data_IF_199458091347
#
_entry.id   IF_199458091347
#
_cell.length_a   1.000
_cell.length_b   1.000
_cell.length_c   1.000
_cell.angle_alpha   90.00
_cell.angle_beta   90.00
_cell.angle_gamma   90.00
#
_symmetry.space_group_name_H-M   'P 1'
#
loop_
_entity.id
_entity.type
_entity.pdbx_description
1 polymer ?
#
# COMPACT_ATOMS: atom_id res chain seq x y z
N UNK A 1 -29.59 13.85 15.41
CA UNK A 1 -28.59 14.83 15.08
C UNK A 1 -29.27 16.37 15.27
N UNK A 2 -30.73 16.49 15.68
CA UNK A 2 -31.38 17.37 15.71
C UNK A 2 -31.25 18.05 17.42
N UNK A 3 -30.63 16.63 18.08
CA UNK A 3 -30.53 17.37 19.18
C UNK A 3 -28.94 18.12 19.45
N UNK A 4 -28.43 18.16 18.87
CA UNK A 4 -26.76 18.47 18.93
C UNK A 4 -26.84 20.00 18.47
N UNK A 5 -26.12 20.31 19.96
CA UNK A 5 -26.18 22.20 20.25
C UNK A 5 -25.67 22.61 18.82
N UNK A 6 -24.80 22.12 17.88
CA UNK A 6 -23.98 22.47 16.69
C UNK A 6 -25.24 23.05 16.06
N UNK A 7 -26.44 22.11 15.80
CA UNK A 7 -27.90 22.21 15.00
C UNK A 7 -29.11 22.47 15.64
N UNK A 8 -28.40 23.31 17.12
CA UNK A 8 -29.64 24.01 17.54
C UNK A 8 -29.48 25.56 17.00
N UNK A 9 -28.26 26.35 17.39
CA UNK A 9 -27.93 27.26 16.57
C UNK A 9 -27.68 27.31 15.14
N UNK A 10 -27.33 26.51 14.34
CA UNK A 10 -27.47 26.35 12.82
C UNK A 10 -28.21 25.43 11.96
N UNK A 11 -29.50 26.01 11.27
CA UNK A 11 -30.31 25.54 11.00
C UNK A 11 -29.86 24.19 9.59
N UNK A 12 -30.16 22.90 9.55
CA UNK A 12 -29.28 21.96 8.74
C UNK A 12 -30.09 22.39 7.45
N UNK A 13 -29.22 23.00 6.65
CA UNK A 13 -29.78 23.42 5.04
C UNK A 13 -29.73 22.51 3.86
N UNK A 14 -29.33 20.99 4.68
CA UNK A 14 -29.34 19.91 3.51
C UNK A 14 -30.40 19.17 3.30
N UNK A 15 -31.20 18.95 4.58
CA UNK A 15 -32.36 17.97 4.12
C UNK A 15 -33.68 18.37 3.33
N UNK A 16 -32.70 18.11 1.70
CA UNK A 16 -34.34 18.62 1.25
C UNK A 16 -34.74 16.78 0.51
N UNK A 17 -35.76 16.23 0.71
CA UNK A 17 -36.41 15.14 0.86
C UNK A 17 -36.65 14.78 -0.91
N UNK A 18 -35.44 14.59 -1.13
CA UNK A 18 -34.82 14.62 -2.59
C UNK A 18 -34.87 13.14 -2.91
N UNK A 19 -35.80 12.43 -1.87
CA UNK A 19 -35.97 10.97 -2.02
C UNK A 19 -36.83 10.39 -2.85
N UNK A 20 -38.42 11.65 -2.53
CA UNK A 20 -39.49 11.51 -2.72
C UNK A 20 -38.95 12.16 -4.92
N UNK A 21 -38.26 13.19 -5.45
CA UNK A 21 -38.04 12.96 -6.37
C UNK A 21 -37.90 11.81 -7.80
N UNK A 22 -38.42 12.12 -8.76
CA UNK A 22 -38.07 10.84 -9.93
C UNK A 22 -36.74 10.86 -10.39
N UNK A 23 -36.61 9.93 -10.15
CA UNK A 23 -35.04 9.00 -10.62
C UNK A 23 -34.74 7.99 -11.57
N UNK A 24 -33.69 8.27 -12.16
CA UNK A 24 -33.57 6.94 -13.21
C UNK A 24 -32.41 5.86 -12.27
N UNK A 25 -33.13 5.02 -12.34
CA UNK A 25 -32.26 3.75 -11.58
C UNK A 25 -32.02 2.76 -13.04
N UNK A 26 -30.45 2.06 -12.82
CA UNK A 26 -30.39 1.31 -13.60
C UNK A 26 -29.81 0.10 -12.62
N UNK A 27 -29.94 -1.04 -12.85
CA UNK A 27 -29.15 -2.56 -12.26
C UNK A 27 -28.71 -3.20 -13.50
N UNK A 28 -27.59 -3.39 -12.84
CA UNK A 28 -26.30 -4.29 -13.69
C UNK A 28 -25.66 -5.53 -12.91
N UNK A 29 -26.20 -6.61 -13.29
CA UNK A 29 -25.60 -7.43 -13.05
C UNK A 29 -24.29 -8.26 -13.51
N UNK A 30 -23.27 -8.32 -12.34
CA UNK A 30 -21.89 -8.29 -13.00
C UNK A 30 -21.33 -9.85 -12.41
N UNK A 31 -20.48 -10.77 -13.08
CA UNK A 31 -20.20 -12.16 -12.71
C UNK A 31 -18.23 -11.50 -11.63
N UNK A 32 -18.73 -11.42 -10.58
CA UNK A 32 -17.91 -10.79 -9.42
C UNK A 32 -17.17 -9.65 -9.72
N UNK A 33 -15.94 -9.69 -8.48
CA UNK A 33 -15.81 -7.99 -8.01
C UNK A 33 -15.07 -7.39 -9.58
N UNK A 34 -13.78 -8.56 -10.25
CA UNK A 34 -13.06 -7.35 -11.01
C UNK A 34 -14.44 -7.24 -12.39
N UNK A 35 -15.31 -7.77 -12.53
CA UNK A 35 -16.33 -7.62 -13.75
C UNK A 35 -17.35 -6.47 -13.25
N UNK A 36 -17.59 -6.12 -12.25
CA UNK A 36 -18.00 -4.95 -11.27
C UNK A 36 -17.06 -3.58 -11.38
N UNK A 37 -15.84 -4.05 -11.21
CA UNK A 37 -14.95 -2.61 -11.49
C UNK A 37 -14.58 -2.20 -12.66
N UNK A 38 -14.95 -3.39 -13.61
CA UNK A 38 -14.65 -3.21 -15.40
C UNK A 38 -16.15 -2.57 -15.58
N UNK A 39 -17.25 -2.93 -15.03
CA UNK A 39 -18.81 -2.14 -15.98
C UNK A 39 -18.69 -1.11 -15.06
N UNK A 40 -17.97 -0.56 -13.94
CA UNK A 40 -17.96 1.32 -13.27
C UNK A 40 -17.26 1.74 -14.24
N UNK A 41 -15.89 1.20 -15.10
CA UNK A 41 -15.20 2.16 -15.62
C UNK A 41 -15.59 2.49 -16.71
N UNK A 42 -16.57 1.15 -17.54
CA UNK A 42 -17.56 1.46 -18.51
C UNK A 42 -18.22 2.94 -18.62
N UNK A 43 -19.25 2.51 -17.74
CA UNK A 43 -20.20 3.58 -17.29
C UNK A 43 -19.45 4.78 -17.22
N UNK A 44 -18.13 4.96 -16.21
CA UNK A 44 -17.90 6.27 -16.46
C UNK A 44 -17.24 6.77 -17.48
N UNK A 45 -16.95 5.99 -18.31
CA UNK A 45 -16.30 6.17 -19.98
C UNK A 45 -17.63 6.83 -20.69
N UNK A 46 -18.43 5.68 -20.88
CA UNK A 46 -20.16 6.71 -21.62
C UNK A 46 -20.12 7.68 -20.77
N UNK A 47 -20.36 8.33 -19.98
CA UNK A 47 -20.69 9.29 -19.01
C UNK A 47 -19.91 9.96 -19.45
N UNK A 48 -18.28 10.25 -19.86
CA UNK A 48 -17.23 11.41 -20.18
C UNK A 48 -17.83 11.70 -21.60
N UNK A 49 -18.27 10.94 -22.32
CA UNK A 49 -18.79 11.43 -23.73
C UNK A 49 -20.12 12.63 -23.65
N UNK A 50 -20.72 12.01 -22.41
CA UNK A 50 -22.04 13.61 -22.43
C UNK A 50 -21.82 14.77 -21.59
N UNK A 51 -20.35 15.08 -21.63
CA UNK A 51 -19.14 15.97 -20.69
C UNK A 51 -20.18 16.31 -19.33
N UNK A 52 -20.05 15.25 -18.54
CA UNK A 52 -20.43 15.09 -17.47
C UNK A 52 -19.51 16.58 -16.20
N UNK A 53 -20.77 16.78 -15.49
CA UNK A 53 -20.09 17.59 -13.97
C UNK A 53 -19.62 16.48 -13.17
N UNK A 54 -18.07 16.12 -13.40
CA UNK A 54 -17.39 15.25 -12.75
C UNK A 54 -17.47 15.14 -11.16
N UNK A 55 -17.80 16.58 -10.46
CA UNK A 55 -18.05 17.44 -9.73
C UNK A 55 -18.91 16.49 -8.39
N UNK A 56 -20.23 16.34 -9.56
CA UNK A 56 -21.67 15.57 -9.24
C UNK A 56 -21.38 13.92 -9.29
N UNK A 57 -20.37 13.88 -9.82
CA UNK A 57 -19.84 12.32 -9.94
C UNK A 57 -19.84 11.32 -8.77
N UNK A 58 -20.70 10.70 -7.98
CA UNK A 58 -20.21 9.60 -6.81
C UNK A 58 -20.23 8.29 -7.40
N UNK A 59 -19.34 7.66 -7.07
CA UNK A 59 -18.97 5.93 -6.74
C UNK A 59 -18.93 5.48 -5.28
N UNK A 60 -19.77 4.63 -5.23
CA UNK A 60 -20.16 4.41 -3.64
C UNK A 60 -19.94 2.96 -3.55
N UNK A 61 -18.52 2.57 -2.44
CA UNK A 61 -17.81 0.75 -2.68
C UNK A 61 -18.68 1.05 -1.05
N UNK A 62 -19.39 -0.61 -1.22
CA UNK A 62 -20.40 -0.89 -0.35
C UNK A 62 -19.02 -2.16 0.51
N UNK A 63 -18.19 -2.82 -0.42
CA UNK A 63 -16.69 -3.31 -0.22
C UNK A 63 -15.25 -2.81 -0.30
N UNK A 64 -14.42 -2.09 0.50
CA UNK A 64 -13.51 -1.58 0.56
C UNK A 64 -12.04 -2.50 -0.44
N UNK A 65 -12.62 -3.76 -0.70
CA UNK A 65 -11.62 -4.13 -1.70
C UNK A 65 -12.06 -4.06 -2.89
N UNK A 66 -12.92 -3.53 -3.14
CA UNK A 66 -13.30 -2.78 -4.70
C UNK A 66 -12.27 -1.39 -5.03
N UNK A 67 -11.75 -0.79 -4.08
CA UNK A 67 -11.22 0.04 -4.41
C UNK A 67 -10.26 -0.14 -5.40
N UNK A 68 -9.25 -1.13 -5.36
CA UNK A 68 -8.06 -0.81 -5.72
C UNK A 68 -8.53 -1.42 -7.32
N UNK A 69 -9.31 -2.90 -7.45
CA UNK A 69 -9.72 -3.06 -8.42
C UNK A 69 -10.58 -1.36 -9.64
N UNK A 70 -11.17 -0.80 -9.21
CA UNK A 70 -11.61 0.57 -9.40
C UNK A 70 -10.92 1.34 -9.52
N UNK A 71 -10.03 1.79 -9.06
CA UNK A 71 -8.64 2.92 -9.28
C UNK A 71 -8.11 2.42 -10.78
N UNK A 72 -8.14 1.24 -11.11
CA UNK A 72 -7.26 0.97 -12.33
C UNK A 72 -8.24 0.54 -13.74
N UNK A 73 -9.67 0.34 -13.25
CA UNK A 73 -10.73 0.71 -14.39
C UNK A 73 -11.05 1.68 -14.73
N UNK A 74 -10.22 2.72 -13.95
CA UNK A 74 -10.63 4.23 -14.29
C UNK A 74 -10.55 4.41 -15.83
N UNK A 75 -11.60 5.48 -16.62
CA UNK A 75 -11.22 6.29 -17.46
C UNK A 75 -9.83 6.99 -17.70
N UNK A 76 -9.09 7.37 -18.39
CA UNK A 76 -8.06 8.46 -18.63
C UNK A 76 -8.83 9.73 -18.45
N UNK A 77 -9.91 10.16 -18.85
CA UNK A 77 -10.85 11.45 -18.75
C UNK A 77 -11.04 11.97 -17.54
N UNK A 78 -10.29 10.65 -16.61
CA UNK A 78 -11.01 11.41 -14.93
C UNK A 78 -9.73 11.56 -14.68
N UNK A 79 -9.44 12.85 -14.48
CA UNK A 79 -7.93 13.65 -13.84
C UNK A 79 -8.06 13.62 -12.41
N UNK A 80 -8.57 13.58 -11.91
CA UNK A 80 -8.77 13.86 -10.57
C UNK A 80 -9.90 13.52 -9.86
N UNK A 81 -9.69 12.35 -8.78
CA UNK A 81 -10.56 11.98 -7.59
C UNK A 81 -10.12 12.21 -6.40
N UNK A 82 -11.51 12.19 -5.73
CA UNK A 82 -11.18 12.25 -4.10
C UNK A 82 -11.87 10.96 -3.30
N UNK A 83 -10.81 10.44 -2.89
CA UNK A 83 -10.86 9.00 -1.75
C UNK A 83 -11.16 9.34 -0.40
N UNK A 84 -12.29 9.14 0.02
CA UNK A 84 -12.57 8.96 1.21
C UNK A 84 -12.64 7.61 2.31
N UNK A 85 -12.13 6.45 1.49
CA UNK A 85 -11.87 5.39 1.84
C UNK A 85 -10.47 5.28 2.34
N UNK A 86 -10.25 4.70 3.26
CA UNK A 86 -8.50 4.24 3.93
C UNK A 86 -8.72 2.57 3.16
N UNK A 87 -7.35 2.80 2.82
CA UNK A 87 -6.68 0.94 2.48
C UNK A 87 -6.00 0.49 3.74
N UNK A 88 -6.65 -0.66 4.59
CA UNK A 88 -5.66 -1.41 5.45
C UNK A 88 -4.14 -1.36 5.55
N UNK A 89 -3.78 -1.31 5.87
CA UNK A 89 -2.29 -1.21 5.98
C UNK A 89 -1.55 -2.35 5.73
N UNK A 90 -2.34 -3.59 6.50
CA UNK A 90 -1.43 -4.88 6.25
C UNK A 90 -2.20 -4.95 4.63
N UNK A 91 -2.79 -4.31 3.67
CA UNK A 91 -2.66 -4.61 2.30
C UNK A 91 -1.77 -4.33 1.85
N UNK A 92 -1.15 -3.17 2.02
CA UNK A 92 0.28 -2.18 1.58
C UNK A 92 1.45 -3.16 1.29
N UNK A 93 2.01 -3.12 0.16
CA UNK A 93 3.89 -3.95 0.03
C UNK A 93 4.67 -3.17 1.41
N UNK A 94 4.32 -2.12 2.07
CA UNK A 94 5.28 -1.66 2.97
C UNK A 94 5.13 -2.64 4.22
N UNK A 95 4.22 -3.01 4.74
CA UNK A 95 3.45 -4.04 5.93
C UNK A 95 4.04 -5.50 5.74
N UNK A 96 4.85 -5.80 4.27
CA UNK A 96 5.11 -6.79 3.87
C UNK A 96 7.09 -6.49 4.52
N UNK A 97 7.43 -5.72 4.09
CA UNK A 97 8.76 -5.14 4.15
C UNK A 97 9.10 -5.23 6.07
N UNK A 98 8.10 -4.25 6.68
CA UNK A 98 8.04 -4.18 7.94
C UNK A 98 8.00 -5.31 8.71
N UNK A 99 7.08 -6.31 8.64
CA UNK A 99 6.56 -7.54 9.06
C UNK A 99 8.06 -8.28 8.78
N UNK A 100 8.95 -8.12 7.81
CA UNK A 100 9.92 -9.23 7.32
C UNK A 100 11.57 -8.55 8.15
N UNK A 101 11.28 -6.98 8.34
CA UNK A 101 12.20 -6.63 9.09
C UNK A 101 11.94 -6.88 10.70
N UNK A 102 11.09 -7.21 11.07
CA UNK A 102 10.40 -7.85 12.66
C UNK A 102 11.26 -9.42 12.78
N UNK A 103 10.41 -10.00 11.43
CA UNK A 103 10.83 -11.46 12.00
C UNK A 103 12.43 -11.98 11.89
N UNK A 104 13.12 -10.80 10.98
CA UNK A 104 14.43 -11.16 10.88
C UNK A 104 15.48 -10.61 12.52
N UNK A 105 15.12 -9.36 12.98
CA UNK A 105 15.66 -9.65 14.41
C UNK A 105 14.72 -10.50 15.58
N UNK A 106 13.94 -10.84 15.62
CA UNK A 106 13.17 -12.12 15.98
C UNK A 106 13.58 -13.18 16.31
N UNK A 107 14.16 -13.68 15.08
CA UNK A 107 14.18 -15.25 14.81
C UNK A 107 16.16 -15.09 14.69
N UNK A 108 16.79 -14.18 14.99
CA UNK A 108 18.06 -13.63 15.16
C UNK A 108 18.69 -14.62 16.31
N UNK A 109 20.14 -15.40 15.66
CA UNK A 109 20.74 -16.35 16.46
C UNK A 109 21.87 -15.93 17.07
N UNK A 110 22.76 -16.32 17.59
CA UNK A 110 24.01 -16.05 18.13
C UNK A 110 25.32 -16.08 16.51
N UNK A 111 24.61 -17.33 15.75
CA UNK A 111 24.98 -17.39 14.44
C UNK A 111 24.80 -16.15 13.39
N UNK A 112 24.10 -15.74 13.75
CA UNK A 112 23.12 -14.06 12.96
C UNK A 112 21.97 -14.17 12.35
N UNK A 113 21.55 -13.52 11.63
CA UNK A 113 20.36 -13.77 10.72
C UNK A 113 20.27 -14.58 9.99
N UNK A 114 18.94 -15.20 10.05
CA UNK A 114 18.37 -16.45 8.58
C UNK A 114 17.86 -15.92 7.59
N UNK A 115 18.77 -16.51 6.35
CA UNK A 115 19.15 -15.86 4.95
C UNK A 115 17.79 -15.70 3.92
N UNK A 116 16.82 -16.65 4.53
CA UNK A 116 15.50 -16.32 3.90
C UNK A 116 14.47 -14.99 4.41
N UNK A 117 15.20 -14.77 5.68
CA UNK A 117 14.39 -13.24 6.13
C UNK A 117 15.33 -12.38 5.37
N UNK A 118 16.52 -12.49 5.53
CA UNK A 118 17.16 -11.10 4.59
C UNK A 118 17.15 -11.53 3.28
N UNK A 119 16.43 -12.33 2.35
CA UNK A 119 16.25 -13.00 1.08
C UNK A 119 14.62 -11.57 0.95
N UNK A 120 14.00 -12.60 1.82
CA UNK A 120 12.81 -10.82 1.94
C UNK A 120 12.96 -9.60 1.68
N UNK A 121 13.15 -9.41 2.77
CA UNK A 121 13.86 -7.82 2.61
C UNK A 121 14.39 -7.46 1.53
N UNK A 122 15.49 -8.08 1.24
CA UNK A 122 16.59 -7.62 -0.43
C UNK A 122 15.74 -7.84 -1.23
N UNK A 123 14.61 -8.81 -1.69
CA UNK A 123 13.83 -8.84 -2.71
C UNK A 123 12.51 -7.82 -2.76
N UNK A 124 12.58 -7.17 -1.39
CA UNK A 124 10.91 -6.19 -1.94
C UNK A 124 11.47 -5.22 -2.59
N UNK A 125 10.38 -4.99 -3.33
CA UNK A 125 10.70 -3.94 -4.67
C UNK A 125 11.09 -2.90 -3.89
N UNK A 126 10.47 -2.23 -2.87
CA UNK A 126 11.11 -0.43 -2.43
C UNK A 126 12.87 -0.57 -2.22
N UNK A 127 13.33 -1.87 -1.46
CA UNK A 127 14.60 -1.77 -1.25
C UNK A 127 15.10 -1.98 -2.47
N UNK A 128 14.79 -2.90 -3.92
CA UNK A 128 15.15 -2.88 -4.90
C UNK A 128 15.58 -1.19 -5.94
N UNK A 129 14.37 -0.59 -5.77
CA UNK A 129 13.95 0.23 -6.02
C UNK A 129 15.17 1.66 -5.52
N UNK A 130 15.45 1.57 -4.58
CA UNK A 130 15.70 2.50 -3.45
C UNK A 130 17.46 2.22 -3.89
N UNK A 131 18.03 0.98 -4.38
CA UNK A 131 19.15 0.95 -4.53
C UNK A 131 19.45 1.17 -6.09
N UNK A 132 18.53 1.02 -6.80
CA UNK A 132 18.70 1.04 -8.48
C UNK A 132 18.58 2.90 -8.29
N UNK A 133 18.01 3.60 -7.79
CA UNK A 133 17.88 5.26 -7.61
C UNK A 133 19.75 5.76 -7.03
N UNK A 134 19.88 4.78 -5.99
CA UNK A 134 21.36 5.43 -5.59
C UNK A 134 22.67 5.06 -6.13
N UNK A 135 22.32 4.24 -7.40
CA UNK A 135 23.14 3.46 -7.93
C UNK A 135 24.24 2.34 -7.29
N UNK A 136 23.76 1.88 -6.31
CA UNK A 136 23.98 1.00 -5.57
C UNK A 136 24.24 -0.91 -6.15
N UNK A 137 25.01 -1.73 -5.86
CA UNK A 137 24.88 -3.07 -6.37
C UNK A 137 23.34 -3.97 -6.01
N UNK A 138 23.12 -4.56 -6.85
CA UNK A 138 21.08 -5.06 -6.76
C UNK A 138 21.14 -6.18 -5.62
N UNK A 139 20.79 -6.25 -4.44
CA UNK A 139 20.63 -6.83 -3.60
C UNK A 139 20.83 -8.56 -4.16
N UNK A 140 19.72 -8.51 -5.26
CA UNK A 140 19.62 -10.14 -5.60
C UNK A 140 20.81 -11.09 -6.11
N UNK A 141 22.41 -10.07 -6.42
CA UNK A 141 23.39 -10.54 -6.87
C UNK A 141 23.97 -10.98 -5.48
N UNK A 142 23.85 -10.07 -4.13
CA UNK A 142 24.39 -10.71 -2.96
C UNK A 142 23.65 -12.37 -2.43
N UNK A 143 22.27 -11.86 -2.51
CA UNK A 143 21.29 -13.20 -2.41
C UNK A 143 21.86 -14.45 -3.06
N UNK A 144 22.13 -13.93 -4.52
CA UNK A 144 22.74 -15.57 -5.26
C UNK A 144 24.27 -16.13 -4.73
N UNK A 145 25.15 -15.12 -4.09
CA UNK A 145 26.50 -15.46 -3.80
C UNK A 145 26.29 -16.21 -2.45
N UNK A 146 25.22 -15.80 -1.79
CA UNK A 146 24.93 -16.70 -0.28
C UNK A 146 24.47 -17.85 -0.65
N UNK A 147 23.42 -18.21 -1.33
CA UNK A 147 22.41 -19.24 -1.77
C UNK A 147 24.24 -20.60 -2.35
N UNK A 148 24.88 -19.66 -3.17
CA UNK A 148 26.50 -20.65 -3.83
C UNK A 148 26.57 -21.38 -2.73
N UNK A 149 27.05 -19.87 -2.29
CA UNK A 149 28.02 -20.74 -0.74
C UNK A 149 26.87 -21.84 -0.25
N UNK A 150 26.00 -21.91 -0.04
CA UNK A 150 24.74 -22.48 0.82
C UNK A 150 25.25 -22.21 2.60
N UNK A 151 25.27 -20.53 2.49
CA UNK A 151 25.65 -19.59 4.15
C UNK A 151 23.82 -19.66 3.50
N UNK A 152 23.65 -20.69 5.66
CA UNK A 152 21.95 -20.34 6.09
C UNK A 152 22.11 -19.07 7.05
N UNK A 153 23.24 -18.79 7.58
CA UNK A 153 23.16 -16.97 8.67
C UNK A 153 24.22 -16.86 7.95
N UNK A 154 23.68 -14.81 7.88
CA UNK A 154 24.20 -14.01 7.51
C UNK A 154 25.07 -12.94 8.76
N UNK A 155 25.73 -12.47 8.66
CA UNK A 155 26.33 -11.74 10.26
C UNK A 155 26.83 -10.35 8.96
N UNK A 156 26.95 -9.24 10.28
CA UNK A 156 26.73 -7.89 9.62
C UNK A 156 27.75 -7.51 8.77
N UNK A 157 29.31 -8.44 8.90
CA UNK A 157 30.39 -8.36 8.24
C UNK A 157 30.66 -8.38 7.29
N UNK A 158 29.56 -9.62 6.88
CA UNK A 158 29.09 -9.64 4.94
C UNK A 158 28.30 -8.96 4.28
N UNK A 159 27.27 -8.29 5.44
CA UNK A 159 26.58 -7.45 4.66
C UNK A 159 27.06 -6.19 4.53
N UNK A 160 28.66 -5.73 5.24
CA UNK A 160 29.61 -4.72 5.04
C UNK A 160 30.01 -4.61 3.59
N UNK A 161 30.77 -6.00 3.67
CA UNK A 161 31.88 -6.82 2.22
C UNK A 161 30.82 -6.59 1.22
N UNK A 162 30.01 -6.76 0.90
CA UNK A 162 28.79 -6.38 0.01
C UNK A 162 28.45 -5.21 -0.31
N UNK A 163 28.70 -3.67 0.52
CA UNK A 163 28.97 -2.32 -0.02
C UNK A 163 27.50 -2.16 0.09
N UNK A 164 26.67 -3.40 1.24
CA UNK A 164 25.25 -2.51 1.01
C UNK A 164 24.88 -2.21 3.13
N UNK A 165 26.06 -2.14 3.55
CA UNK A 165 26.13 -1.82 4.90
C UNK A 165 25.78 -0.50 5.19
N UNK A 166 26.58 0.43 4.03
CA UNK A 166 26.38 1.71 4.47
C UNK A 166 25.25 2.32 4.77
N UNK A 167 24.16 2.15 3.98
CA UNK A 167 22.59 2.27 3.26
C UNK A 167 22.06 1.68 4.23
N UNK A 168 22.15 0.13 4.31
CA UNK A 168 21.35 -0.55 5.16
C UNK A 168 21.75 -0.94 6.48
N UNK A 169 23.15 -0.85 6.89
CA UNK A 169 23.69 -1.22 8.20
C UNK A 169 22.67 -0.67 9.32
N UNK A 170 22.03 0.24 9.57
CA UNK A 170 21.48 0.38 10.68
C UNK A 170 19.91 -0.69 10.98
N UNK A 171 19.58 -1.19 9.61
CA UNK A 171 18.30 -2.28 9.76
C UNK A 171 19.30 -3.98 10.30
N UNK A 172 20.41 -3.61 10.10
CA UNK A 172 21.34 -5.26 10.94
C UNK A 172 22.02 -4.76 12.13
N UNK A 173 21.72 -3.77 12.40
CA UNK A 173 21.90 -3.58 14.47
C UNK A 173 20.88 -4.16 14.85
N UNK A 174 21.30 -5.10 15.79
CA UNK A 174 20.37 -5.85 16.89
C UNK A 174 19.18 -4.68 17.40
N UNK A 175 18.49 -5.15 17.18
CA UNK A 175 17.36 -4.18 18.14
C UNK A 175 16.93 -4.86 19.93
N UNK A 176 17.55 -4.00 20.38
CA UNK A 176 17.51 -4.55 22.48
C UNK A 176 16.19 -4.32 22.44
N UNK A 177 15.46 -3.11 21.81
CA UNK A 177 13.91 -2.79 22.00
C UNK A 177 13.29 -2.52 21.51
N UNK A 178 11.55 -2.62 21.11
CA UNK A 178 10.75 -2.09 20.15
C UNK A 178 11.06 -0.71 19.62
N UNK A 179 11.61 0.46 20.46
CA UNK A 179 11.96 1.50 20.21
C UNK A 179 12.98 2.00 18.93
N UNK A 180 13.73 0.71 19.27
CA UNK A 180 14.95 0.98 18.08
C UNK A 180 14.78 0.54 16.99
N UNK A 181 13.96 -0.75 16.67
CA UNK A 181 13.13 -1.09 15.53
C UNK A 181 12.09 -0.03 14.71
N UNK A 182 11.51 0.92 15.72
CA UNK A 182 10.49 1.32 15.16
C UNK A 182 11.50 3.48 14.35
N UNK A 183 12.24 3.25 15.49
CA UNK A 183 13.44 4.46 14.76
C UNK A 183 14.29 3.57 13.62
N UNK A 184 14.72 2.67 13.53
CA UNK A 184 15.27 1.85 12.24
C UNK A 184 14.45 1.90 10.76
N UNK A 185 12.51 1.72 11.12
CA UNK A 185 11.45 1.85 10.17
C UNK A 185 11.39 3.14 9.77
N UNK A 186 11.53 4.09 10.57
CA UNK A 186 11.16 5.77 10.36
C UNK A 186 12.43 6.52 9.51
N UNK A 187 13.95 5.43 9.61
CA UNK A 187 14.99 6.21 8.93
C UNK A 187 14.83 5.52 7.49
N UNK A 188 14.41 4.17 6.90
CA UNK A 188 14.13 3.37 5.93
C UNK A 188 13.42 4.00 5.54
N UNK A 189 11.70 5.29 5.61
CA UNK A 189 10.70 5.40 5.06
C UNK A 189 11.44 6.95 4.84
#
# INVERSE_FOLDING_TARGET
YKQWPYYQSQPFLGLHNSFVNEKEVEIIETTGLIAQAKQVGSLLKDLSSTNPRWERVAVVLPDESLLNPILHALPSEVSKINITMGTPLQQQSISILIEALFDMHMTHTTKGFYYKTVEKIFSHKLIRTYCKKEGLNDPVDFLQAIIQKNQRFLNVKQLREAKLAKDFGFLFSLWHKPKEGVESICKLL
#
